data_IF_285120624688
#
_entry.id   IF_285120624688
#
_cell.length_a   1.000
_cell.length_b   1.000
_cell.length_c   1.000
_cell.angle_alpha   90.00
_cell.angle_beta   90.00
_cell.angle_gamma   90.00
#
_symmetry.space_group_name_H-M   'P 1'
#
loop_
_entity.id
_entity.type
_entity.pdbx_description
1 polymer ?
#
# COMPACT_ATOMS: atom_id res chain seq x y z
N UNK A 1 8.26 -5.84 15.30
CA UNK A 1 8.21 -7.10 14.83
C UNK A 1 8.41 -7.49 13.68
N UNK A 2 8.70 -7.83 12.38
CA UNK A 2 9.08 -8.01 10.87
C UNK A 2 8.13 -8.96 10.87
N UNK A 3 6.72 -9.54 9.79
CA UNK A 3 6.11 -10.26 9.57
C UNK A 3 6.54 -10.48 8.28
N UNK A 4 6.62 -11.81 7.63
CA UNK A 4 6.87 -12.57 5.86
C UNK A 4 5.52 -13.01 5.82
N UNK A 5 5.24 -12.60 5.04
CA UNK A 5 3.92 -13.41 4.62
C UNK A 5 4.45 -14.05 3.17
N UNK A 6 4.85 -15.36 3.08
CA UNK A 6 5.31 -15.89 2.04
C UNK A 6 4.56 -16.89 1.57
N UNK A 7 4.51 -17.23 -0.07
CA UNK A 7 4.18 -18.61 -0.69
C UNK A 7 3.47 -18.36 -2.28
N UNK A 8 3.53 -19.35 -3.08
CA UNK A 8 3.64 -19.20 -4.07
C UNK A 8 2.93 -18.56 -5.06
N UNK A 9 2.80 -18.39 -6.78
CA UNK A 9 2.08 -17.66 -7.19
C UNK A 9 0.34 -18.16 -6.85
N UNK A 10 -0.81 -17.01 -7.04
CA UNK A 10 -2.26 -17.80 -6.85
C UNK A 10 -2.29 -17.96 -5.45
N UNK A 11 -1.55 -17.97 -4.26
CA UNK A 11 -1.73 -18.19 -2.79
C UNK A 11 -2.09 -17.79 -1.92
N UNK A 12 -2.72 -16.48 -2.71
CA UNK A 12 -4.21 -15.45 -1.79
C UNK A 12 -3.23 -14.55 -0.92
N UNK A 13 -1.91 -14.10 -1.17
CA UNK A 13 -0.99 -13.13 -0.36
C UNK A 13 -1.45 -11.88 -0.64
N UNK A 14 -1.81 -11.24 -1.49
CA UNK A 14 -2.33 -9.80 -1.66
C UNK A 14 -4.21 -10.05 -1.35
N UNK A 15 -4.57 -10.96 -1.46
CA UNK A 15 -6.17 -11.18 -0.43
C UNK A 15 -5.73 -11.10 0.91
N UNK A 16 -5.00 -11.46 1.29
CA UNK A 16 -4.54 -11.58 2.74
C UNK A 16 -3.96 -10.26 3.97
N UNK A 17 -3.02 -9.91 2.51
CA UNK A 17 -2.79 -8.28 3.13
C UNK A 17 -4.39 -7.23 3.16
N UNK A 18 -5.31 -7.07 1.39
CA UNK A 18 -6.10 -6.30 2.01
C UNK A 18 -7.25 -6.54 3.11
N UNK A 19 -7.13 -7.66 4.05
CA UNK A 19 -7.93 -7.91 4.95
C UNK A 19 -7.14 -7.36 6.25
N UNK A 20 -6.09 -7.67 5.88
CA UNK A 20 -5.19 -6.54 7.28
C UNK A 20 -5.41 -5.24 7.30
N UNK A 21 -4.89 -4.91 6.04
CA UNK A 21 -5.13 -3.33 6.00
C UNK A 21 -6.25 -2.68 6.34
N UNK A 22 -7.34 -3.31 5.78
CA UNK A 22 -9.11 -3.31 6.23
C UNK A 22 -9.05 -3.96 7.71
N UNK A 23 -8.80 -4.32 8.42
CA UNK A 23 -8.56 -4.82 9.87
C UNK A 23 -7.64 -3.96 10.72
N UNK A 24 -6.89 -2.50 10.18
CA UNK A 24 -5.83 -2.30 10.30
C UNK A 24 -6.70 -0.66 11.10
N UNK A 25 -6.69 -0.84 12.37
CA UNK A 25 -6.94 0.64 12.74
C UNK A 25 -6.25 1.98 12.81
N UNK A 26 -4.80 1.74 11.94
CA UNK A 26 -4.30 2.86 11.98
C UNK A 26 -4.05 3.63 11.40
N UNK A 27 -3.98 5.17 11.75
CA UNK A 27 -4.71 6.14 10.91
C UNK A 27 -3.66 6.58 9.79
N UNK A 28 -2.47 5.95 9.39
CA UNK A 28 -1.46 6.21 8.70
C UNK A 28 -0.68 4.84 7.90
N UNK A 29 -1.37 4.15 7.54
CA UNK A 29 -0.81 3.22 6.96
C UNK A 29 -0.37 3.49 5.33
N UNK A 30 1.13 2.94 5.16
CA UNK A 30 1.56 2.91 3.86
C UNK A 30 2.01 1.47 3.26
N UNK A 31 1.13 1.47 1.81
CA UNK A 31 1.30 0.32 1.09
C UNK A 31 2.83 0.41 -0.38
N UNK A 32 3.47 0.19 0.12
CA UNK A 32 4.54 -0.19 -0.94
C UNK A 32 4.43 -0.84 -1.93
N UNK A 33 4.49 -0.35 -3.16
CA UNK A 33 4.07 -1.73 -4.55
C UNK A 33 4.99 -0.86 -5.44
N UNK A 34 5.36 -1.97 -6.11
CA UNK A 34 6.06 -1.59 -7.31
C UNK A 34 5.72 -0.97 -8.60
N UNK A 35 6.24 0.10 -9.05
CA UNK A 35 5.42 0.98 -9.97
C UNK A 35 5.57 0.62 -10.96
N UNK A 36 5.49 -0.53 -11.75
CA UNK A 36 4.44 -1.31 -12.65
C UNK A 36 2.95 -1.70 -12.61
N UNK A 37 3.24 -1.93 -11.30
CA UNK A 37 1.75 -2.54 -10.68
C UNK A 37 0.64 -1.75 -9.48
N UNK A 38 1.23 -0.69 -9.61
CA UNK A 38 0.33 0.27 -8.89
C UNK A 38 -0.62 0.74 -9.49
N UNK A 39 -1.54 1.16 -10.34
CA UNK A 39 -2.55 1.36 -11.00
C UNK A 39 -3.83 0.22 -10.94
N UNK A 40 -3.19 -1.12 -10.90
CA UNK A 40 -4.04 -2.21 -10.56
C UNK A 40 -4.45 -2.62 -9.12
N UNK A 41 -2.97 -2.18 -8.59
CA UNK A 41 -3.37 -2.79 -7.52
C UNK A 41 -4.13 -1.44 -5.95
N UNK A 42 -3.98 -0.32 -6.75
CA UNK A 42 -4.85 0.93 -6.03
C UNK A 42 -6.09 0.90 -6.32
N UNK A 43 -6.71 0.27 -8.11
CA UNK A 43 -7.96 -0.22 -8.18
C UNK A 43 -8.32 -0.94 -7.44
N UNK A 44 -7.53 -2.47 -7.32
CA UNK A 44 -8.07 -3.47 -6.51
C UNK A 44 -8.19 -3.17 -5.38
N UNK A 45 -7.35 -2.72 -4.33
CA UNK A 45 -7.43 -2.15 -3.43
C UNK A 45 -8.59 -0.95 -2.87
N UNK A 46 -8.79 0.01 -3.72
CA UNK A 46 -10.01 1.08 -3.87
C UNK A 46 -11.06 -0.02 -3.86
N UNK A 47 -11.65 -0.41 -4.69
CA UNK A 47 -12.79 -1.42 -5.03
C UNK A 47 -12.73 -2.88 -3.48
N UNK A 48 -11.78 -2.82 -2.89
CA UNK A 48 -12.01 -3.35 -1.63
C UNK A 48 -12.23 -3.14 -0.80
N UNK A 49 -11.56 -2.07 -0.27
CA UNK A 49 -12.05 -0.78 0.56
C UNK A 49 -13.01 0.20 0.49
N UNK A 50 -13.76 0.11 -0.32
CA UNK A 50 -14.11 1.97 -0.47
C UNK A 50 -13.28 2.88 -0.16
N UNK A 51 -14.12 3.86 -0.77
CA UNK A 51 -13.36 5.24 -0.56
C UNK A 51 -12.69 5.62 0.58
N UNK A 52 -14.13 5.77 1.67
CA UNK A 52 -13.42 6.44 3.16
C UNK A 52 -12.30 5.66 3.42
N UNK A 53 -12.22 4.73 3.26
CA UNK A 53 -10.83 3.81 4.11
C UNK A 53 -9.83 3.82 2.97
N UNK A 54 -9.88 4.01 1.81
CA UNK A 54 -8.79 4.07 0.88
C UNK A 54 -8.23 5.45 0.80
N UNK A 55 -9.03 6.67 1.38
CA UNK A 55 -8.58 7.74 1.30
C UNK A 55 -7.49 8.28 2.77
N UNK A 56 -7.63 7.18 4.00
CA UNK A 56 -6.79 7.02 4.69
C UNK A 56 -5.21 6.59 5.00
N UNK A 57 -5.08 5.68 3.96
CA UNK A 57 -4.02 5.24 3.46
C UNK A 57 -2.99 6.23 2.46
N UNK A 58 -1.78 6.24 2.70
CA UNK A 58 -0.66 6.11 1.42
C UNK A 58 -0.59 5.13 0.51
N UNK A 59 -1.06 4.80 -0.82
CA UNK A 59 -0.55 4.01 -1.76
C UNK A 59 0.40 4.75 -2.78
N UNK A 60 1.78 3.90 -2.57
CA UNK A 60 2.99 4.23 -3.20
C UNK A 60 3.97 3.71 -3.84
N UNK A 61 5.04 3.59 -4.65
CA UNK A 61 6.01 3.36 -5.38
C UNK A 61 7.45 3.74 -4.49
N UNK A 62 8.54 3.08 -4.73
CA UNK A 62 9.82 3.33 -4.08
C UNK A 62 10.18 4.83 -4.64
N UNK A 63 9.89 4.99 -6.05
CA UNK A 63 10.37 6.45 -6.62
C UNK A 63 8.85 7.76 -6.13
N UNK A 64 8.00 6.96 -5.95
CA UNK A 64 6.68 7.92 -5.52
C UNK A 64 7.04 8.26 -3.41
N UNK A 65 7.45 7.32 -3.12
CA UNK A 65 7.94 7.76 -1.45
C UNK A 65 9.09 8.24 -1.48
N UNK A 66 9.98 8.32 -2.57
CA UNK A 66 11.24 8.83 -2.42
C UNK A 66 10.79 10.46 -2.77
N UNK A 67 10.18 10.60 -3.69
CA UNK A 67 10.28 11.81 -4.54
C UNK A 67 8.98 12.75 -2.97
N UNK A 68 8.27 12.61 -2.38
CA UNK A 68 7.71 12.90 -1.05
C UNK A 68 8.68 13.33 -0.20
N UNK A 69 9.49 12.30 0.24
CA UNK A 69 10.45 12.36 1.19
C UNK A 69 11.58 13.52 0.62
N UNK A 70 12.04 13.88 -0.37
CA UNK A 70 12.72 14.75 -0.73
C UNK A 70 11.98 16.02 -0.90
N UNK A 71 10.54 15.91 -1.13
CA UNK A 71 9.62 17.51 -1.44
C UNK A 71 9.34 17.53 0.13
N UNK A 72 9.49 17.03 0.79
CA UNK A 72 9.33 17.36 2.71
C UNK A 72 10.76 17.70 3.60
N UNK A 73 11.97 17.40 2.98
CA UNK A 73 13.16 17.02 3.70
C UNK A 73 14.28 17.73 2.95
N UNK A 74 14.16 17.60 1.95
CA UNK A 74 15.25 17.40 0.53
C UNK A 74 15.34 19.03 0.63
N UNK A 75 17.25 19.40 1.02
CA UNK A 75 17.57 20.93 1.05
C UNK A 75 17.44 21.13 -0.48
N UNK A 76 17.20 22.89 -0.47
CA UNK A 76 17.06 22.79 -1.78
C UNK A 76 18.33 23.14 -2.98
#
# INVERSE_FOLDING_TARGET
MVEFITGGSGSGKTTLMFERIKAGNSSKQIVLVPEQYSYEFDKSLYFYLGSVEFNKLISTSFTGIARQLFQDFGEP
#
